data_IF_445331302735
#
_entry.id   IF_445331302735
#
_cell.length_a   1.000
_cell.length_b   1.000
_cell.length_c   1.000
_cell.angle_alpha   90.00
_cell.angle_beta   90.00
_cell.angle_gamma   90.00
#
_symmetry.space_group_name_H-M   'P 1'
#
loop_
_entity.id
_entity.type
_entity.pdbx_description
1 polymer ?
#
# COMPACT_ATOMS: atom_id res chain seq x y z
N UNK A 1 -6.32 18.95 -21.82
CA UNK A 1 -7.21 19.13 -20.52
C UNK A 1 -7.28 17.53 -20.92
N UNK A 2 -7.31 16.60 -20.02
CA UNK A 2 -7.63 15.14 -20.34
C UNK A 2 -8.93 14.89 -20.76
N UNK A 3 -9.90 14.05 -21.05
CA UNK A 3 -11.20 14.03 -21.45
C UNK A 3 -11.35 12.94 -20.68
N UNK A 4 -11.83 13.28 -19.19
CA UNK A 4 -12.53 12.31 -18.04
C UNK A 4 -13.96 11.81 -18.91
N UNK A 5 -13.96 11.14 -20.02
CA UNK A 5 -14.79 11.45 -21.40
C UNK A 5 -15.80 10.39 -21.41
N UNK A 6 -15.06 8.99 -20.66
CA UNK A 6 -15.95 7.63 -20.53
C UNK A 6 -16.77 7.55 -19.06
N UNK A 7 -17.96 7.33 -18.86
CA UNK A 7 -18.71 6.88 -17.75
C UNK A 7 -18.12 5.36 -17.19
N UNK A 8 -17.59 5.55 -15.84
CA UNK A 8 -17.60 3.84 -15.20
C UNK A 8 -18.69 3.14 -14.78
N UNK A 9 -19.02 2.16 -16.08
CA UNK A 9 -20.26 1.21 -15.96
C UNK A 9 -20.03 0.27 -15.29
N UNK A 10 -21.13 -0.53 -14.71
CA UNK A 10 -21.01 -1.94 -13.85
C UNK A 10 -20.89 -2.79 -15.61
N UNK A 11 -21.27 -2.63 -16.96
CA UNK A 11 -20.84 -3.74 -17.84
C UNK A 11 -19.71 -3.61 -18.21
N UNK A 12 -18.84 -2.57 -18.18
CA UNK A 12 -17.63 -2.06 -18.56
C UNK A 12 -16.73 -2.65 -18.09
N UNK A 13 -16.55 -3.03 -16.57
CA UNK A 13 -15.83 -3.37 -15.60
C UNK A 13 -15.60 -5.08 -15.72
N UNK A 14 -14.14 -5.07 -15.44
CA UNK A 14 -13.85 -6.88 -15.13
C UNK A 14 -14.47 -7.05 -13.74
N UNK A 15 -15.36 -8.38 -14.16
CA UNK A 15 -16.11 -9.27 -13.01
C UNK A 15 -14.99 -9.54 -11.69
N UNK A 16 -13.86 -9.44 -12.16
CA UNK A 16 -13.14 -9.81 -11.04
C UNK A 16 -12.40 -8.15 -10.47
N UNK A 17 -12.43 -7.69 -9.16
CA UNK A 17 -11.52 -6.40 -8.92
C UNK A 17 -10.04 -6.59 -8.93
N UNK A 18 -9.66 -7.63 -8.91
CA UNK A 18 -8.19 -7.14 -8.88
C UNK A 18 -7.62 -7.09 -10.43
N UNK A 19 -8.47 -8.08 -11.43
CA UNK A 19 -8.50 -7.27 -12.98
C UNK A 19 -8.39 -6.02 -12.90
N UNK A 20 -9.52 -5.93 -12.74
CA UNK A 20 -9.99 -4.27 -12.80
C UNK A 20 -8.61 -3.32 -11.99
N UNK A 21 -8.18 -3.85 -11.07
CA UNK A 21 -7.39 -2.67 -10.86
C UNK A 21 -6.09 -3.19 -11.24
N UNK A 22 -5.63 -4.10 -11.96
CA UNK A 22 -4.40 -4.20 -12.77
C UNK A 22 -4.81 -3.61 -13.82
N UNK A 23 -5.61 -3.80 -14.65
CA UNK A 23 -5.81 -2.56 -15.74
C UNK A 23 -5.78 -1.15 -15.29
N UNK A 24 -6.52 -0.64 -14.33
CA UNK A 24 -6.25 0.75 -13.80
C UNK A 24 -5.10 1.01 -13.42
N UNK A 25 -3.96 0.43 -13.07
CA UNK A 25 -2.56 0.18 -12.45
C UNK A 25 -1.45 0.61 -13.56
N UNK A 26 -2.03 -0.23 -14.67
CA UNK A 26 -1.40 -0.69 -16.01
C UNK A 26 -1.34 1.09 -16.74
N UNK A 27 -3.17 1.27 -16.86
CA UNK A 27 -3.16 2.41 -17.08
C UNK A 27 -2.52 4.05 -16.40
N UNK A 28 -2.50 4.02 -15.29
CA UNK A 28 -2.18 4.53 -14.23
C UNK A 28 -0.03 5.22 -14.75
N UNK A 29 -0.27 4.40 -14.75
CA UNK A 29 1.99 3.70 -15.44
C UNK A 29 1.82 4.81 -16.95
N UNK A 30 1.22 4.04 -17.60
CA UNK A 30 1.20 4.74 -19.27
C UNK A 30 0.74 6.15 -19.01
N UNK A 31 -0.03 6.32 -17.91
CA UNK A 31 -0.83 7.81 -18.84
C UNK A 31 0.59 8.62 -17.91
N UNK A 32 2.08 8.18 -17.72
CA UNK A 32 3.41 8.89 -17.12
C UNK A 32 2.97 9.36 -15.27
N UNK A 33 2.18 8.33 -14.74
CA UNK A 33 1.96 8.41 -12.82
C UNK A 33 3.44 8.09 -12.65
N UNK A 34 4.15 8.76 -11.86
CA UNK A 34 5.65 8.82 -11.04
C UNK A 34 5.46 7.57 -10.40
N UNK A 35 4.67 7.24 -9.48
CA UNK A 35 4.51 6.34 -8.65
C UNK A 35 3.52 5.98 -8.85
N UNK A 36 2.93 5.28 -9.64
CA UNK A 36 1.49 4.44 -9.52
C UNK A 36 1.19 3.46 -8.10
N UNK A 37 1.97 2.90 -7.43
CA UNK A 37 2.11 1.88 -6.47
C UNK A 37 2.03 2.93 -5.07
N UNK A 38 2.30 4.06 -5.20
CA UNK A 38 2.26 5.08 -4.04
C UNK A 38 0.79 4.98 -3.61
N UNK A 39 0.61 4.27 -2.22
CA UNK A 39 -0.69 4.31 -1.58
C UNK A 39 -0.64 4.97 -0.25
N UNK A 40 -2.25 5.78 -0.07
CA UNK A 40 -2.09 5.77 1.44
C UNK A 40 -2.40 4.40 2.17
N UNK A 41 -1.89 4.09 3.41
CA UNK A 41 -2.34 3.27 4.20
C UNK A 41 -3.33 3.74 5.34
N UNK A 42 -4.70 3.85 5.78
CA UNK A 42 -5.26 3.98 7.78
C UNK A 42 -4.86 2.83 8.00
N UNK A 43 -4.70 3.13 8.78
CA UNK A 43 -4.67 1.69 10.41
C UNK A 43 -4.99 2.20 11.42
N UNK A 44 -5.09 1.71 12.37
CA UNK A 44 -6.17 2.63 13.81
C UNK A 44 -5.76 1.95 14.94
N UNK A 45 -5.89 2.01 15.84
CA UNK A 45 -5.29 1.82 17.46
C UNK A 45 -6.58 0.56 17.81
N UNK A 46 -5.93 0.01 18.89
CA UNK A 46 -7.04 -0.52 19.04
C UNK A 46 -8.56 -0.07 19.48
N UNK A 47 -8.15 1.15 20.40
CA UNK A 47 -9.37 2.05 20.81
C UNK A 47 -10.05 2.73 19.68
N UNK A 48 -9.72 2.52 18.40
CA UNK A 48 -9.68 3.09 16.65
C UNK A 48 -9.92 4.33 16.41
N UNK A 49 -8.73 4.74 17.02
CA UNK A 49 -8.06 6.44 16.65
C UNK A 49 -7.30 6.06 15.53
N UNK A 50 -7.51 6.26 14.36
CA UNK A 50 -7.13 6.50 12.95
C UNK A 50 -5.83 7.41 13.08
N UNK A 51 -5.25 6.48 11.91
CA UNK A 51 -3.77 7.59 11.23
C UNK A 51 -3.76 6.91 9.92
N UNK A 52 -3.00 7.59 9.12
CA UNK A 52 -2.74 7.66 7.97
C UNK A 52 -1.54 8.01 7.31
N UNK A 53 -0.66 7.09 6.41
CA UNK A 53 0.76 7.43 6.13
C UNK A 53 0.70 7.06 4.29
N UNK A 54 1.41 7.37 3.69
CA UNK A 54 1.58 7.00 2.48
C UNK A 54 2.86 5.48 2.51
N UNK A 55 2.61 4.94 1.92
CA UNK A 55 3.63 3.48 1.65
C UNK A 55 3.64 3.15 -0.03
N UNK A 56 4.63 2.40 -0.22
CA UNK A 56 4.73 1.66 -1.54
C UNK A 56 4.27 0.28 -1.91
N UNK A 57 2.68 -0.31 -2.55
CA UNK A 57 2.99 -1.52 -2.78
C UNK A 57 3.60 -2.28 -3.24
N UNK A 58 4.27 -3.25 -3.57
CA UNK A 58 5.19 -3.69 -3.83
C UNK A 58 4.90 -4.92 -4.90
N UNK A 59 4.00 -5.74 -4.04
CA UNK A 59 3.10 -6.92 -4.86
C UNK A 59 1.42 -6.43 -4.83
N UNK A 60 1.22 -6.87 -5.79
CA UNK A 60 -0.01 -7.90 -5.86
C UNK A 60 -0.43 -9.13 -6.07
N UNK A 61 -1.54 -9.52 -5.87
CA UNK A 61 -1.66 -11.22 -6.52
C UNK A 61 -3.00 -11.58 -5.99
N UNK A 62 -3.75 -12.86 -5.63
CA UNK A 62 -4.80 -13.10 -5.25
C UNK A 62 -4.68 -13.30 -4.07
N UNK A 63 -3.97 -13.38 -3.27
CA UNK A 63 -4.09 -13.39 -1.91
C UNK A 63 -3.75 -12.09 -1.05
N UNK A 64 -3.67 -11.01 -1.86
CA UNK A 64 -4.23 -9.02 -1.42
C UNK A 64 -2.86 -8.42 -1.83
N UNK A 65 -2.75 -7.60 -1.35
CA UNK A 65 -1.64 -6.34 -1.61
C UNK A 65 -0.57 -6.64 -0.47
N UNK A 66 0.59 -6.16 -1.15
CA UNK A 66 2.28 -6.74 -0.28
C UNK A 66 2.52 -4.66 0.03
N UNK A 67 2.86 -4.42 0.90
CA UNK A 67 3.95 -3.75 1.67
C UNK A 67 5.00 -3.79 2.71
N UNK A 68 5.83 -3.22 2.65
CA UNK A 68 6.95 -3.55 4.05
C UNK A 68 7.09 -2.13 4.65
N UNK A 69 7.68 -2.61 5.83
CA UNK A 69 7.89 -1.94 6.66
C UNK A 69 8.80 -1.78 7.91
N UNK A 70 9.31 -1.33 8.84
CA UNK A 70 9.82 -1.62 10.11
C UNK A 70 8.48 -2.15 11.10
N UNK A 71 8.27 -3.44 11.80
CA UNK A 71 7.42 -3.75 12.55
C UNK A 71 7.30 -2.92 13.88
N UNK A 72 8.09 -2.15 14.57
CA UNK A 72 8.60 -0.99 15.42
C UNK A 72 7.81 0.19 14.99
N UNK A 73 7.27 0.32 13.80
CA UNK A 73 6.65 1.73 13.88
C UNK A 73 4.76 1.80 13.57
N UNK A 74 4.42 3.51 14.26
CA UNK A 74 2.99 3.72 14.25
C UNK A 74 2.75 2.72 13.67
N UNK A 75 2.30 2.92 12.38
CA UNK A 75 1.67 1.59 11.51
C UNK A 75 1.91 0.35 11.66
N UNK A 76 2.96 -0.65 11.95
CA UNK A 76 2.90 -1.93 12.50
C UNK A 76 2.65 -2.09 13.97
N UNK A 77 2.84 -1.08 14.87
CA UNK A 77 2.04 -1.55 16.05
C UNK A 77 0.44 -1.43 16.04
N UNK A 78 -0.04 -0.41 15.86
CA UNK A 78 -1.19 -0.15 15.31
C UNK A 78 -1.88 -1.89 14.68
N UNK A 79 -1.24 -2.32 13.43
CA UNK A 79 -2.24 -3.47 12.94
C UNK A 79 -1.75 -4.71 14.01
N UNK A 80 -0.73 -4.82 14.26
CA UNK A 80 -0.59 -6.12 15.73
C UNK A 80 -1.82 -6.13 16.49
N UNK A 81 -2.33 -4.73 16.73
CA UNK A 81 -2.85 -4.06 18.27
C UNK A 81 -4.75 -4.51 17.23
N UNK A 82 -4.50 -4.06 15.96
CA UNK A 82 -6.21 -3.73 15.35
C UNK A 82 -5.38 -4.91 13.53
N UNK A 83 -5.88 -6.04 13.30
CA UNK A 83 -5.16 -6.35 12.21
C UNK A 83 -6.37 -6.29 10.81
N UNK A 84 -6.90 -4.69 10.55
CA UNK A 84 -7.44 -4.42 9.89
C UNK A 84 -6.79 -2.97 9.24
N UNK A 85 -6.87 -2.88 7.60
CA UNK A 85 -6.51 -1.62 6.75
C UNK A 85 -7.49 -1.13 5.88
N UNK A 86 -7.13 -0.38 5.15
CA UNK A 86 -7.75 0.71 4.31
C UNK A 86 -6.30 1.22 3.18
N UNK A 87 -6.64 0.69 2.07
CA UNK A 87 -5.91 1.17 1.38
C UNK A 87 -6.21 2.40 0.10
N UNK A 88 -5.99 3.01 -0.07
CA UNK A 88 -6.05 4.05 -1.66
C UNK A 88 -5.41 4.43 -2.26
N UNK A 89 -5.46 3.72 -3.22
CA UNK A 89 -4.45 4.49 -4.40
C UNK A 89 -5.03 5.70 -5.24
N UNK A 90 -4.44 6.90 -5.93
CA UNK A 90 -5.03 8.33 -6.17
C UNK A 90 -3.95 8.24 -7.55
N UNK A 91 -4.71 8.32 -8.69
CA UNK A 91 -3.73 8.37 -10.20
C UNK A 91 -4.90 10.08 -10.58
N UNK A 92 -4.06 10.97 -10.20
CA UNK A 92 -4.59 12.40 -10.49
C UNK A 92 -4.76 12.75 -12.11
N UNK A 93 -3.47 11.91 -13.13
CA UNK A 93 -3.84 11.95 -13.94
C UNK A 93 -4.86 11.46 -15.01
N UNK A 94 -5.71 10.38 -14.23
CA UNK A 94 -6.57 9.32 -14.51
C UNK A 94 -8.01 10.01 -14.27
N UNK A 95 -8.14 10.87 -13.08
CA UNK A 95 -9.01 10.91 -12.21
C UNK A 95 -9.68 10.19 -11.52
N UNK A 96 -8.67 8.72 -10.88
CA UNK A 96 -8.97 7.72 -10.68
C UNK A 96 -8.00 7.50 -9.38
N UNK A 97 -9.27 6.78 -8.22
CA UNK A 97 -9.12 6.33 -6.89
C UNK A 97 -9.64 4.80 -7.35
N UNK A 98 -8.64 4.19 -6.02
CA UNK A 98 -8.84 2.85 -5.79
C UNK A 98 -8.44 2.67 -4.12
N UNK A 99 -9.65 2.10 -3.59
CA UNK A 99 -9.94 2.07 -1.84
C UNK A 99 -10.35 0.42 -2.16
N UNK A 100 -9.17 0.05 -1.26
CA UNK A 100 -9.18 -1.38 -0.97
C UNK A 100 -9.43 -1.63 0.80
N UNK A 101 -10.27 -2.58 1.26
CA UNK A 101 -10.14 -2.49 2.26
C UNK A 101 -10.35 -3.99 3.05
N UNK A 102 -9.74 -4.63 3.71
CA UNK A 102 -9.81 -5.43 4.61
C UNK A 102 -8.59 -6.13 5.39
N UNK A 103 -8.78 -7.45 6.12
CA UNK A 103 -7.97 -7.60 7.20
C UNK A 103 -6.43 -7.95 6.72
N UNK A 104 -5.57 -7.67 8.23
CA UNK A 104 -4.19 -7.77 7.54
C UNK A 104 -3.22 -8.87 8.43
N UNK A 105 -2.17 -9.26 8.13
CA UNK A 105 -1.50 -10.84 8.30
C UNK A 105 0.20 -9.87 7.87
N UNK A 106 0.81 -10.44 8.71
CA UNK A 106 2.54 -10.88 8.07
C UNK A 106 2.57 -11.32 6.89
N UNK A 107 3.45 -10.96 6.05
CA UNK A 107 4.11 -11.62 5.14
C UNK A 107 5.15 -12.79 6.06
N UNK A 108 5.58 -14.06 5.46
CA UNK A 108 6.27 -15.33 5.70
C UNK A 108 8.04 -14.42 5.88
N UNK A 109 8.60 -14.74 6.47
CA UNK A 109 9.89 -14.29 6.85
C UNK A 109 10.98 -15.01 5.47
N UNK A 110 10.47 -15.58 4.61
CA UNK A 110 11.36 -15.84 3.24
C UNK A 110 10.41 -15.08 2.96
N UNK A 111 9.45 -14.35 2.18
CA UNK A 111 9.13 -13.40 1.91
C UNK A 111 9.46 -12.21 2.06
N UNK A 112 9.78 -11.65 3.24
CA UNK A 112 10.40 -10.41 3.81
C UNK A 112 12.08 -10.13 3.48
N UNK A 113 12.47 -11.56 3.64
CA UNK A 113 14.11 -11.74 3.54
C UNK A 113 14.35 -11.30 1.53
N UNK A 114 13.51 -11.84 1.36
CA UNK A 114 13.82 -11.92 -0.62
C UNK A 114 13.30 -10.53 -0.70
N UNK A 115 12.76 -9.84 -0.29
CA UNK A 115 12.53 -8.63 -0.49
C UNK A 115 13.59 -7.36 0.14
N UNK A 116 13.82 -7.82 1.70
CA UNK A 116 14.95 -6.64 2.02
C UNK A 116 16.31 -6.82 1.08
N UNK A 117 16.12 -7.82 1.05
CA UNK A 117 18.04 -8.01 -0.11
C UNK A 117 17.77 -7.70 -1.43
N UNK A 118 16.91 -7.43 -2.08
CA UNK A 118 16.40 -7.08 -3.53
C UNK A 118 16.70 -5.60 -3.24
N UNK A 119 16.48 -5.13 -2.16
CA UNK A 119 16.67 -3.73 -2.15
C UNK A 119 18.25 -2.73 -2.47
N UNK A 120 18.48 -2.06 -2.60
CA UNK A 120 19.36 -0.85 -2.94
C UNK A 120 20.13 -0.61 -1.27
N UNK A 121 21.60 -0.95 -1.02
CA UNK A 121 22.51 -1.49 -0.24
C UNK A 121 22.18 0.09 0.79
N UNK A 122 21.76 1.42 0.00
CA UNK A 122 21.89 2.33 1.23
C UNK A 122 20.38 1.90 1.63
N UNK A 123 19.34 1.70 0.98
CA UNK A 123 17.91 1.55 1.52
C UNK A 123 17.77 0.64 2.73
N UNK A 124 18.76 -0.60 2.53
CA UNK A 124 19.15 -1.50 3.43
C UNK A 124 19.70 -0.87 4.76
N UNK A 125 20.65 0.03 4.42
CA UNK A 125 21.61 0.17 5.83
C UNK A 125 20.50 1.72 6.73
N UNK A 126 19.76 2.22 5.63
CA UNK A 126 18.37 3.06 6.09
C UNK A 126 17.49 2.37 6.98
N UNK A 127 17.39 1.21 6.53
CA UNK A 127 16.52 0.44 7.25
C UNK A 127 16.44 -0.52 8.49
N UNK A 128 17.88 -0.35 8.56
CA UNK A 128 18.94 -1.27 10.25
C UNK A 128 19.22 0.22 11.09
N UNK A 129 19.18 1.17 10.54
CA UNK A 129 19.88 2.57 11.47
C UNK A 129 18.67 3.11 11.89
N UNK A 130 17.12 3.11 11.12
CA UNK A 130 16.09 4.23 11.35
C UNK A 130 15.37 3.41 12.36
N UNK A 131 15.07 4.09 14.04
CA UNK A 131 14.19 3.44 14.44
C UNK A 131 12.69 4.22 14.10
N UNK A 132 12.48 3.71 13.26
CA UNK A 132 10.92 3.90 12.86
C UNK A 132 9.87 4.69 13.39
N UNK A 133 9.28 5.80 12.99
CA UNK A 133 8.95 6.68 14.15
C UNK A 133 8.63 6.91 15.40
N UNK A 134 10.18 7.04 15.98
CA UNK A 134 10.43 7.15 17.01
C UNK A 134 10.90 8.87 16.84
N UNK A 135 11.51 9.42 18.07
CA UNK A 135 11.89 10.83 18.46
C UNK A 135 12.89 10.13 18.48
N UNK A 136 13.81 11.55 17.20
CA UNK A 136 15.26 11.38 17.26
C UNK A 136 15.61 12.53 17.49
N UNK A 137 16.91 12.69 18.37
CA UNK A 137 17.30 14.22 18.06
C UNK A 137 17.96 15.18 17.32
N UNK A 138 17.98 14.39 16.17
CA UNK A 138 18.56 15.50 14.90
C UNK A 138 18.58 14.15 13.36
N UNK A 139 18.67 14.59 12.38
CA UNK A 139 19.10 14.31 11.08
C UNK A 139 20.26 13.73 11.15
N UNK A 140 20.97 14.63 12.15
CA UNK A 140 22.82 14.51 11.93
C UNK A 140 22.88 13.04 12.51
N UNK A 141 21.83 12.73 13.61
CA UNK A 141 22.19 11.10 14.88
C UNK A 141 22.16 10.20 13.53
N UNK A 142 20.71 10.32 12.84
CA UNK A 142 20.22 9.19 11.98
C UNK A 142 21.31 9.09 10.78
N UNK A 143 22.02 10.09 10.08
CA UNK A 143 22.96 9.70 9.47
C UNK A 143 24.66 9.37 10.19
N UNK A 144 24.96 9.85 11.06
CA UNK A 144 25.75 8.92 11.94
C UNK A 144 25.69 7.64 11.53
N UNK A 145 24.48 7.21 12.31
CA UNK A 145 24.06 5.70 12.35
C UNK A 145 24.36 4.73 11.37
N UNK A 146 24.18 5.26 9.83
CA UNK A 146 23.84 5.01 8.87
C UNK A 146 25.45 4.83 8.16
N UNK A 147 26.54 5.73 8.57
CA UNK A 147 28.08 5.77 8.58
C UNK A 147 28.41 4.46 9.38
N UNK A 148 28.49 4.38 10.82
CA UNK A 148 28.71 3.38 11.58
C UNK A 148 28.25 1.98 10.59
N UNK A 149 27.19 1.79 10.59
CA UNK A 149 26.79 0.94 9.83
C UNK A 149 27.25 0.09 8.61
N UNK A 150 27.81 1.20 7.94
CA UNK A 150 27.96 1.46 6.41
C UNK A 150 29.74 0.74 6.63
N UNK A 151 30.23 1.58 7.58
CA UNK A 151 31.43 1.03 8.04
C UNK A 151 31.72 -0.16 8.42
N UNK A 152 30.61 -0.95 9.49
CA UNK A 152 30.71 -2.02 10.33
C UNK A 152 30.41 -3.11 9.27
N UNK A 153 30.18 -2.94 8.44
CA UNK A 153 29.54 -3.65 7.31
C UNK A 153 30.08 -3.41 6.01
N UNK A 154 31.42 -2.94 5.81
CA UNK A 154 31.76 -2.65 3.95
C UNK A 154 31.95 -3.44 3.56
N UNK A 155 32.10 -4.87 3.72
CA UNK A 155 31.87 -6.07 3.23
C UNK A 155 31.07 -7.36 3.39
N UNK A 156 30.17 -7.85 2.28
CA UNK A 156 29.77 -8.96 2.59
C UNK A 156 28.07 -8.62 2.81
N UNK A 157 27.43 -8.83 2.81
CA UNK A 157 25.64 -8.91 3.03
C UNK A 157 25.42 -7.97 4.27
N UNK A 158 24.21 -7.55 4.28
CA UNK A 158 23.64 -6.42 5.42
C UNK A 158 23.11 -7.98 6.52
N UNK A 159 22.97 -7.73 7.88
CA UNK A 159 22.16 -8.42 8.17
C UNK A 159 21.01 -8.48 8.16
N UNK A 160 19.87 -9.09 7.69
CA UNK A 160 18.16 -8.67 7.76
C UNK A 160 17.78 -8.07 9.56
N UNK A 161 17.38 -6.90 9.00
CA UNK A 161 16.65 -6.64 10.87
C UNK A 161 15.59 -7.52 10.81
N UNK A 162 15.38 -8.09 12.29
CA UNK A 162 14.27 -8.78 12.86
C UNK A 162 12.97 -7.94 12.81
N UNK A 163 12.74 -6.46 12.67
CA UNK A 163 11.69 -5.62 12.81
C UNK A 163 11.71 -5.12 11.20
N UNK A 164 12.08 -5.92 10.28
CA UNK A 164 11.51 -5.48 9.35
C UNK A 164 11.17 -6.55 8.55
N UNK A 165 9.64 -6.34 7.51
CA UNK A 165 9.19 -7.30 7.05
C UNK A 165 7.60 -6.62 6.55
N UNK A 166 6.95 -7.74 5.49
CA UNK A 166 5.90 -7.53 4.89
C UNK A 166 4.59 -7.88 5.50
N UNK A 167 3.45 -7.13 5.50
CA UNK A 167 2.26 -7.05 5.40
C UNK A 167 1.18 -7.22 4.18
N UNK A 168 0.69 -7.89 4.13
CA UNK A 168 -0.11 -8.05 3.33
C UNK A 168 -1.69 -8.10 3.81
N UNK A 169 -2.81 -6.94 2.69
CA UNK A 169 -3.84 -6.93 2.94
C UNK A 169 -4.97 -7.40 2.26
N UNK A 170 -5.66 -8.93 2.59
CA UNK A 170 -6.38 -9.48 1.82
C UNK A 170 -7.70 -8.95 1.84
N UNK A 171 -8.21 -8.36 0.56
CA UNK A 171 -9.52 -8.04 -0.09
C UNK A 171 -10.80 -8.60 0.35
N UNK A 172 -11.42 -7.72 1.56
CA UNK A 172 -12.94 -7.82 1.39
C UNK A 172 -13.62 -6.59 0.51
N UNK A 173 -13.61 -5.50 0.28
CA UNK A 173 -13.60 -4.87 -0.43
C UNK A 173 -13.02 -4.14 -1.49
N UNK A 174 -13.32 -3.60 -2.39
CA UNK A 174 -13.31 -2.93 -3.20
C UNK A 174 -13.82 -1.30 -3.63
N UNK A 175 -13.73 -0.08 -3.72
CA UNK A 175 -14.36 1.30 -4.58
C UNK A 175 -13.45 1.26 -5.71
N UNK A 176 -14.15 1.99 -6.70
CA UNK A 176 -13.34 2.15 -8.11
C UNK A 176 -14.42 3.60 -7.99
N UNK A 177 -13.22 4.38 -8.18
CA UNK A 177 -13.96 5.71 -8.23
C UNK A 177 -13.65 6.60 -9.18
N UNK A 178 -14.33 7.09 -10.29
CA UNK A 178 -14.08 7.84 -11.49
C UNK A 178 -14.21 9.66 -11.14
N UNK A 179 -13.65 10.15 -11.68
CA UNK A 179 -13.83 11.65 -11.59
C UNK A 179 -14.80 11.63 -12.06
N UNK A 180 -15.77 13.00 -12.72
CA UNK A 180 -17.09 13.38 -13.14
C UNK A 180 -17.49 14.62 -12.88
N UNK A 181 -17.84 15.52 -14.13
CA UNK A 181 -18.25 16.85 -13.94
C UNK A 181 -19.47 17.37 -13.09
N UNK A 182 -19.75 18.18 -12.27
CA UNK A 182 -21.08 18.41 -11.91
C UNK A 182 -20.92 17.64 -10.60
N UNK A 183 -19.95 16.97 -10.11
CA UNK A 183 -20.01 16.05 -8.91
C UNK A 183 -20.06 14.65 -8.76
N UNK A 184 -21.17 14.66 -10.07
CA UNK A 184 -21.53 13.28 -10.14
C UNK A 184 -20.57 12.26 -10.43
N UNK A 185 -19.76 11.68 -9.52
CA UNK A 185 -18.47 10.78 -9.72
C UNK A 185 -18.95 9.53 -10.11
N UNK A 186 -18.31 8.39 -10.74
CA UNK A 186 -18.52 7.05 -11.09
C UNK A 186 -18.26 6.25 -9.39
N UNK A 187 -18.91 5.77 -8.67
CA UNK A 187 -18.66 4.74 -7.84
C UNK A 187 -18.85 3.38 -7.80
N UNK A 188 -17.91 2.65 -8.71
CA UNK A 188 -18.55 0.98 -8.11
C UNK A 188 -17.76 0.26 -6.95
N UNK A 189 -18.26 -0.39 -6.21
CA UNK A 189 -18.05 -1.17 -5.25
C UNK A 189 -18.15 -2.63 -5.73
N UNK A 190 -17.22 -3.09 -5.17
CA UNK A 190 -17.16 -4.74 -5.29
C UNK A 190 -17.20 -4.95 -3.55
N UNK A 191 -18.03 -5.72 -3.42
CA UNK A 191 -18.16 -6.72 -1.75
C UNK A 191 -18.33 -8.06 -2.29
N UNK A 192 -17.99 -8.57 -1.13
CA UNK A 192 -18.24 -10.50 -1.12
C UNK A 192 -20.03 -10.67 -1.17
N UNK A 193 -20.41 -11.39 -1.92
CA UNK A 193 -21.42 -12.27 -2.22
C UNK A 193 -21.33 -13.58 -1.05
N UNK A 194 -22.42 -13.73 -1.08
CA UNK A 194 -23.00 -14.83 -0.11
C UNK A 194 -22.65 -16.41 -0.23
N UNK A 195 -22.10 -16.36 -1.51
CA UNK A 195 -21.43 -17.29 -2.53
C UNK A 195 -19.98 -17.18 -2.29
N UNK A 196 -19.26 -16.16 -1.93
CA UNK A 196 -18.37 -15.68 -1.77
C UNK A 196 -17.54 -15.20 -3.30
N UNK A 197 -18.28 -15.22 -3.92
CA UNK A 197 -17.82 -14.27 -5.19
C UNK A 197 -18.27 -12.96 -5.22
N UNK A 198 -17.61 -11.71 -6.06
CA UNK A 198 -18.24 -10.42 -6.07
C UNK A 198 -19.50 -10.29 -6.76
N UNK A 199 -19.88 -9.23 -5.74
CA UNK A 199 -21.27 -8.26 -6.32
C UNK A 199 -20.48 -6.82 -6.38
N UNK A 200 -21.24 -6.13 -7.49
CA UNK A 200 -20.97 -4.86 -8.35
C UNK A 200 -21.99 -4.31 -7.85
N UNK A 201 -22.04 -3.26 -7.03
CA UNK A 201 -22.82 -2.29 -6.74
C UNK A 201 -22.43 -0.64 -7.11
N UNK A 202 -23.47 0.21 -7.68
CA UNK A 202 -23.22 1.93 -7.89
C UNK A 202 -23.18 2.25 -6.60
N UNK A 203 -22.61 2.99 -5.80
CA UNK A 203 -22.50 4.08 -5.15
C UNK A 203 -22.64 5.28 -5.39
N UNK A 204 -23.39 6.22 -4.44
CA UNK A 204 -23.83 7.62 -4.69
C UNK A 204 -22.51 8.53 -4.45
N UNK A 205 -22.52 9.51 -5.32
CA UNK A 205 -20.85 10.20 -5.12
C UNK A 205 -21.46 11.31 -4.13
#
# INVERSE_FOLDING_TARGET
MASFAEPLREEDVDPDPLRQFAAWFEAAGSAGTRAPEAMAIATATAAGMPSVRMVLMKQFDDLGFVFFTNYESRKALELDANPAAALLFHWDLLGRQVRIEGPVQRTSAEESSAYVRSRPRGSQLSALASPQSEVVASREELEARVAELAALHERGELPLPETWGGYRVTPESYEFWQHREDRLHDRLRYARGGDGGWVIERLAP
#
